data_IF_304662689749
#
_entry.id   IF_304662689749
#
_cell.length_a   1.000
_cell.length_b   1.000
_cell.length_c   1.000
_cell.angle_alpha   90.00
_cell.angle_beta   90.00
_cell.angle_gamma   90.00
#
_symmetry.space_group_name_H-M   'P 1'
#
loop_
_entity.id
_entity.type
_entity.pdbx_description
1 polymer ?
#
# COMPACT_ATOMS: atom_id res chain seq x y z
N UNK A 1 -17.84 -22.12 -12.47
CA UNK A 1 -17.68 -20.88 -11.24
C UNK A 1 -16.57 -21.18 -11.53
N UNK A 2 -15.50 -20.10 -11.58
CA UNK A 2 -14.12 -19.83 -11.34
C UNK A 2 -13.67 -18.94 -10.14
N UNK A 3 -13.16 -20.21 -9.12
CA UNK A 3 -12.88 -19.63 -7.96
C UNK A 3 -11.27 -19.28 -7.82
N UNK A 4 -11.19 -18.28 -8.70
CA UNK A 4 -9.70 -17.39 -8.77
C UNK A 4 -8.94 -16.83 -7.60
N UNK A 5 -10.45 -16.05 -6.47
CA UNK A 5 -10.06 -15.20 -5.60
C UNK A 5 -10.18 -15.96 -4.53
N UNK A 6 -10.28 -15.60 -3.43
CA UNK A 6 -10.33 -15.68 -2.11
C UNK A 6 -10.33 -14.28 -1.05
N UNK A 7 -11.36 -14.01 0.08
CA UNK A 7 -11.17 -13.08 1.01
C UNK A 7 -11.44 -13.57 2.08
N UNK A 8 -10.60 -12.48 2.88
CA UNK A 8 -11.01 -12.62 4.07
C UNK A 8 -11.09 -10.63 4.94
N UNK A 9 -12.80 -10.68 5.48
CA UNK A 9 -13.23 -9.80 6.06
C UNK A 9 -13.10 -9.73 7.43
N UNK A 10 -12.28 -8.76 8.40
CA UNK A 10 -12.61 -8.78 9.64
C UNK A 10 -13.58 -7.12 9.85
N UNK A 11 -14.42 -7.52 10.88
CA UNK A 11 -14.89 -6.34 11.33
C UNK A 11 -15.89 -6.24 12.09
N UNK A 12 -17.15 -5.62 12.51
CA UNK A 12 -18.56 -5.53 12.93
C UNK A 12 -18.88 -6.14 11.46
N UNK A 13 -20.33 -7.02 11.63
CA UNK A 13 -21.26 -7.04 10.82
C UNK A 13 -21.77 -5.42 10.89
N UNK A 14 -22.22 -4.97 9.82
CA UNK A 14 -22.64 -3.89 10.18
C UNK A 14 -24.00 -4.50 9.67
N UNK A 15 -25.15 -4.65 11.13
CA UNK A 15 -26.15 -4.50 10.43
C UNK A 15 -26.79 -3.24 10.22
N UNK A 16 -27.05 -2.77 9.36
CA UNK A 16 -27.77 -1.23 8.87
C UNK A 16 -28.97 -1.06 9.39
N UNK A 17 -29.03 -0.87 10.56
CA UNK A 17 -30.15 -0.04 11.52
C UNK A 17 -30.17 1.04 11.11
N UNK A 18 -30.80 1.34 9.67
CA UNK A 18 -31.22 2.83 9.53
C UNK A 18 -32.00 2.94 10.50
N UNK A 19 -31.32 4.11 11.31
CA UNK A 19 -32.58 4.59 12.74
C UNK A 19 -30.99 4.72 14.33
N UNK A 20 -30.61 6.04 14.21
CA UNK A 20 -30.51 7.04 15.22
C UNK A 20 -29.51 7.87 14.67
N UNK A 21 -29.62 9.50 14.72
CA UNK A 21 -28.66 10.28 14.95
C UNK A 21 -28.19 10.42 16.22
N UNK A 22 -27.06 11.28 15.86
CA UNK A 22 -26.50 12.24 17.03
C UNK A 22 -25.70 11.38 18.18
N UNK A 23 -24.84 11.22 18.69
CA UNK A 23 -23.78 11.57 19.69
C UNK A 23 -22.25 11.69 19.49
N UNK A 24 -21.84 12.43 19.29
CA UNK A 24 -20.06 12.68 19.26
C UNK A 24 -19.21 12.26 20.62
N UNK A 25 -19.65 10.90 21.23
CA UNK A 25 -19.03 10.60 22.24
C UNK A 25 -18.53 8.63 22.19
N UNK A 26 -17.30 8.91 22.05
CA UNK A 26 -16.59 7.51 22.52
C UNK A 26 -17.27 6.09 21.94
N UNK A 27 -17.52 6.25 20.27
CA UNK A 27 -17.17 4.61 20.31
C UNK A 27 -16.37 3.56 20.13
N UNK A 28 -16.67 2.97 21.17
CA UNK A 28 -15.73 1.78 21.42
C UNK A 28 -15.59 0.50 20.09
N UNK A 29 -14.96 -0.46 19.78
CA UNK A 29 -14.66 -1.70 18.80
C UNK A 29 -16.13 -2.44 19.90
N UNK A 30 -17.25 -2.54 18.86
CA UNK A 30 -18.22 -2.92 18.80
C UNK A 30 -18.01 -4.87 19.32
N UNK A 31 -18.50 -4.92 20.22
CA UNK A 31 -17.92 -6.25 21.24
C UNK A 31 -18.77 -7.48 19.77
N UNK A 32 -19.12 -7.37 18.95
CA UNK A 32 -19.41 -8.60 18.02
C UNK A 32 -18.47 -8.20 16.66
N UNK A 33 -17.04 -8.67 16.72
CA UNK A 33 -16.44 -8.72 16.00
C UNK A 33 -16.76 -10.18 14.76
N UNK A 34 -16.76 -10.22 13.45
CA UNK A 34 -16.82 -10.89 12.50
C UNK A 34 -15.67 -11.15 11.66
N UNK A 35 -15.59 -12.83 11.50
CA UNK A 35 -14.75 -12.61 10.07
C UNK A 35 -15.14 -13.60 8.98
N UNK A 36 -15.71 -12.67 8.24
CA UNK A 36 -16.40 -12.86 6.89
C UNK A 36 -15.38 -13.59 5.64
N UNK A 37 -15.36 -14.48 5.15
CA UNK A 37 -14.28 -15.47 4.11
C UNK A 37 -15.22 -16.53 3.76
N UNK A 38 -14.68 -16.38 2.47
CA UNK A 38 -15.07 -17.83 1.39
C UNK A 38 -14.12 -18.55 1.25
N UNK A 39 -13.02 -18.68 2.68
CA UNK A 39 -11.59 -19.59 3.03
C UNK A 39 -12.33 -21.16 3.29
N UNK A 40 -13.30 -21.42 3.58
CA UNK A 40 -13.64 -22.70 4.04
C UNK A 40 -14.29 -23.76 2.55
N UNK A 41 -15.23 -22.58 1.96
CA UNK A 41 -16.17 -23.03 0.46
C UNK A 41 -14.71 -23.33 -0.31
N UNK A 42 -13.85 -22.80 -0.41
CA UNK A 42 -12.93 -22.47 -1.41
C UNK A 42 -11.78 -24.25 -1.43
N UNK A 43 -11.76 -24.27 -0.08
CA UNK A 43 -11.46 -25.56 0.51
C UNK A 43 -11.83 -26.93 -0.22
N UNK A 44 -13.59 -27.03 0.76
CA UNK A 44 -14.19 -27.78 0.47
C UNK A 44 -14.39 -28.32 -1.13
N UNK A 45 -14.79 -27.32 -1.85
CA UNK A 45 -14.59 -27.40 -3.05
C UNK A 45 -13.36 -28.11 -3.57
N UNK A 46 -12.33 -27.94 -3.19
CA UNK A 46 -10.78 -28.47 -3.58
C UNK A 46 -10.73 -28.28 -4.58
N UNK A 47 -10.74 -26.08 -4.74
CA UNK A 47 -10.54 -25.52 -5.71
C UNK A 47 -9.57 -24.52 -5.03
N UNK A 48 -9.15 -24.68 -4.31
CA UNK A 48 -7.74 -23.45 -3.52
C UNK A 48 -6.32 -23.59 -4.59
N UNK A 49 -5.91 -24.36 -4.85
CA UNK A 49 -4.75 -24.58 -6.33
C UNK A 49 -5.40 -23.65 -7.30
N UNK A 50 -6.46 -23.44 -7.83
CA UNK A 50 -6.61 -22.14 -8.75
C UNK A 50 -6.68 -20.74 -8.12
N UNK A 51 -6.62 -20.17 -6.63
CA UNK A 51 -6.47 -19.41 -6.36
C UNK A 51 -5.71 -18.58 -6.78
N UNK A 52 -5.94 -17.54 -7.81
CA UNK A 52 -4.30 -16.38 -7.97
C UNK A 52 -4.52 -15.23 -6.97
N UNK A 53 -5.87 -14.44 -6.36
CA UNK A 53 -5.90 -13.74 -5.56
C UNK A 53 -6.74 -13.87 -4.49
N UNK A 54 -5.95 -12.72 -3.63
CA UNK A 54 -6.29 -12.77 -2.46
C UNK A 54 -6.53 -11.07 -1.89
N UNK A 55 -8.17 -10.76 -1.17
CA UNK A 55 -8.55 -10.13 -0.59
C UNK A 55 -8.53 -9.70 0.84
N UNK A 56 -7.97 -8.90 1.62
CA UNK A 56 -7.88 -8.75 2.93
C UNK A 56 -8.65 -7.43 3.66
N UNK A 57 -9.83 -7.54 4.14
CA UNK A 57 -10.30 -6.07 4.52
C UNK A 57 -10.24 -6.26 5.84
N UNK A 58 -9.41 -5.20 6.80
CA UNK A 58 -9.37 -4.54 8.22
C UNK A 58 -10.29 -3.42 8.57
N UNK A 59 -11.63 -3.78 9.13
CA UNK A 59 -12.61 -2.69 9.79
C UNK A 59 -12.27 -2.65 11.33
N UNK A 60 -11.62 -1.44 11.29
CA UNK A 60 -11.26 -1.83 13.04
C UNK A 60 -11.36 -0.02 13.04
N UNK A 61 -11.73 0.47 14.56
CA UNK A 61 -11.89 2.07 14.53
C UNK A 61 -10.38 2.29 15.62
N UNK A 62 -9.57 1.68 15.80
CA UNK A 62 -8.15 2.29 16.25
C UNK A 62 -6.99 1.12 15.76
N UNK A 63 -6.84 0.05 16.31
CA UNK A 63 -5.84 -0.86 16.27
C UNK A 63 -5.88 -1.37 15.99
N UNK A 64 -5.49 -1.94 13.93
CA UNK A 64 -5.72 -2.85 13.01
C UNK A 64 -4.66 -4.01 13.30
N UNK A 65 -3.71 -4.34 14.60
CA UNK A 65 -3.39 -5.33 14.55
C UNK A 65 -3.88 -6.66 14.77
N UNK A 66 -4.95 -6.68 16.05
CA UNK A 66 -6.12 -7.80 16.15
C UNK A 66 -6.55 -8.52 14.96
N UNK A 67 -7.10 -7.50 14.00
CA UNK A 67 -8.25 -7.84 12.88
C UNK A 67 -6.64 -8.54 11.89
N UNK A 68 -5.32 -7.89 11.66
CA UNK A 68 -4.61 -8.57 11.11
C UNK A 68 -4.00 -9.74 11.28
N UNK A 69 -4.19 -10.05 12.75
CA UNK A 69 -3.59 -11.45 13.38
C UNK A 69 -5.24 -12.59 13.29
N UNK A 70 -6.01 -12.57 13.55
CA UNK A 70 -6.86 -13.26 13.05
C UNK A 70 -7.47 -13.12 11.64
N UNK A 71 -7.08 -12.87 10.90
CA UNK A 71 -7.01 -13.01 9.18
C UNK A 71 -6.03 -13.64 9.22
N UNK A 72 -4.84 -13.72 9.51
CA UNK A 72 -3.37 -14.35 9.05
C UNK A 72 -3.61 -15.59 9.95
N UNK A 73 -4.44 -15.98 11.24
CA UNK A 73 -4.41 -17.28 12.01
C UNK A 73 -5.72 -18.02 10.43
N UNK A 74 -6.46 -17.42 10.14
CA UNK A 74 -7.08 -17.62 9.59
C UNK A 74 -7.00 -18.63 8.11
N UNK A 75 -6.39 -17.60 7.70
CA UNK A 75 -5.07 -17.58 5.87
C UNK A 75 -4.25 -19.22 6.24
N UNK A 76 -3.83 -19.20 7.64
CA UNK A 76 -2.65 -20.39 8.12
C UNK A 76 -3.69 -21.85 8.24
N UNK A 77 -4.81 -22.05 8.79
CA UNK A 77 -5.26 -22.75 8.62
C UNK A 77 -5.27 -23.64 7.06
N UNK A 78 -5.31 -23.10 6.35
CA UNK A 78 -5.20 -23.42 5.19
C UNK A 78 -4.21 -23.36 4.20
N UNK A 79 -3.06 -23.21 4.70
CA UNK A 79 -1.51 -22.56 4.06
C UNK A 79 -0.95 -23.04 2.71
N UNK A 80 -1.00 -24.05 2.96
CA UNK A 80 -0.32 -25.27 1.90
C UNK A 80 -1.31 -24.49 0.38
N UNK A 81 -2.09 -23.97 -0.05
CA UNK A 81 -2.75 -23.33 -0.86
C UNK A 81 -2.80 -22.48 -1.73
N UNK A 82 -1.54 -21.66 -0.58
CA UNK A 82 -1.31 -19.84 -1.08
C UNK A 82 -0.23 -20.11 -1.91
N UNK A 83 0.58 -20.71 -1.89
CA UNK A 83 1.90 -20.90 -2.97
C UNK A 83 1.71 -20.41 -4.63
N UNK A 84 0.35 -20.36 -4.79
CA UNK A 84 -0.06 -19.73 -6.21
C UNK A 84 -0.72 -18.26 -6.05
N UNK A 85 -0.84 -17.57 -5.51
CA UNK A 85 -1.10 -16.16 -5.43
C UNK A 85 -0.54 -15.31 -5.95
N UNK A 86 -0.61 -14.49 -6.46
CA UNK A 86 -0.14 -13.37 -7.47
C UNK A 86 -0.53 -12.22 -7.11
N UNK A 87 -1.96 -11.91 -6.82
CA UNK A 87 -1.94 -10.31 -6.11
C UNK A 87 -2.63 -10.73 -4.90
N UNK A 88 -2.12 -9.32 -4.45
CA UNK A 88 -2.69 -9.22 -2.93
C UNK A 88 -3.05 -7.96 -2.71
N UNK A 89 -4.28 -7.86 -2.50
CA UNK A 89 -5.33 -6.26 -1.89
C UNK A 89 -5.57 -6.64 -0.54
N UNK A 90 -4.96 -5.61 0.16
CA UNK A 90 -4.54 -5.23 1.47
C UNK A 90 -5.25 -3.98 1.70
N UNK A 91 -6.57 -4.23 2.21
CA UNK A 91 -7.55 -2.51 2.28
C UNK A 91 -7.36 -2.55 4.22
N UNK A 92 -7.39 -1.55 4.74
CA UNK A 92 -7.91 -0.89 5.54
C UNK A 92 -9.24 0.09 5.50
N UNK A 93 -10.09 -0.41 6.44
CA UNK A 93 -10.99 1.00 6.33
C UNK A 93 -11.47 1.51 7.68
N UNK A 94 -11.57 2.67 7.84
CA UNK A 94 -11.36 3.49 8.80
C UNK A 94 -12.34 3.33 9.88
N UNK A 95 -12.52 3.49 11.12
CA UNK A 95 -13.06 4.01 11.90
C UNK A 95 -13.27 5.54 12.36
N UNK A 96 -13.81 6.22 12.51
CA UNK A 96 -14.38 7.54 12.74
C UNK A 96 -13.03 8.41 13.61
N UNK A 97 -11.99 7.21 14.28
CA UNK A 97 -10.90 7.47 14.99
C UNK A 97 -9.85 7.34 14.58
N UNK A 98 -9.58 7.96 13.55
CA UNK A 98 -7.79 7.11 13.02
C UNK A 98 -6.85 7.96 13.91
N UNK A 99 -6.15 7.42 14.64
CA UNK A 99 -4.63 7.55 15.57
C UNK A 99 -4.11 8.46 14.99
N UNK A 100 -3.55 9.67 15.04
CA UNK A 100 -2.87 10.98 14.56
C UNK A 100 -1.49 10.48 14.60
N UNK A 101 -0.57 10.80 13.70
CA UNK A 101 0.94 10.50 14.51
C UNK A 101 1.48 11.44 15.56
N UNK A 102 0.58 12.36 16.11
CA UNK A 102 0.75 13.30 17.47
C UNK A 102 0.36 12.20 18.54
N UNK A 103 -0.20 11.42 18.27
CA UNK A 103 -0.40 10.62 19.53
C UNK A 103 0.24 9.67 19.94
N UNK A 104 0.61 8.89 18.73
CA UNK A 104 1.16 7.31 18.56
C UNK A 104 3.02 7.98 19.40
N UNK A 105 3.41 9.41 19.58
CA UNK A 105 5.16 9.65 20.08
C UNK A 105 5.79 8.33 21.00
N UNK A 106 4.88 7.65 21.59
CA UNK A 106 5.81 6.51 22.86
C UNK A 106 5.16 5.35 22.85
N UNK A 107 4.49 4.73 21.58
CA UNK A 107 4.26 3.51 21.40
C UNK A 107 5.19 2.90 20.04
N UNK A 108 6.19 2.04 19.69
CA UNK A 108 6.64 1.73 19.08
C UNK A 108 5.62 0.51 18.74
N UNK A 109 5.30 -0.05 17.52
CA UNK A 109 4.54 -0.62 16.66
C UNK A 109 5.53 -1.67 15.98
N UNK A 110 6.69 -1.73 15.64
CA UNK A 110 7.33 -2.31 15.04
C UNK A 110 7.42 -3.76 15.19
N UNK A 111 7.53 -4.25 16.21
CA UNK A 111 7.22 -5.66 15.94
C UNK A 111 6.01 -6.27 15.40
N UNK A 112 4.84 -6.06 16.32
CA UNK A 112 3.67 -6.01 15.42
C UNK A 112 3.44 -5.82 13.72
N UNK A 113 3.97 -5.00 13.32
CA UNK A 113 4.39 -4.85 11.34
C UNK A 113 5.12 -5.81 10.79
N UNK A 114 6.30 -5.94 11.65
CA UNK A 114 7.29 -7.30 11.15
C UNK A 114 7.05 -8.55 11.14
N UNK A 115 5.60 -8.83 12.32
CA UNK A 115 5.30 -10.12 12.38
C UNK A 115 4.16 -10.37 11.66
N UNK A 116 3.33 -9.49 11.15
CA UNK A 116 2.46 -9.00 10.56
C UNK A 116 3.24 -9.58 8.87
N UNK A 117 3.77 -8.66 8.50
CA UNK A 117 4.47 -8.68 7.04
C UNK A 117 5.28 -9.69 6.73
N UNK A 118 5.58 -10.60 7.91
CA UNK A 118 6.42 -11.72 7.87
C UNK A 118 5.60 -12.98 7.48
N UNK A 119 4.79 -12.86 8.60
CA UNK A 119 3.33 -13.82 8.49
C UNK A 119 2.85 -14.07 6.77
N UNK A 120 2.53 -12.65 6.09
CA UNK A 120 2.11 -12.77 5.02
C UNK A 120 2.56 -13.27 3.78
N UNK A 121 3.94 -12.75 3.92
CA UNK A 121 4.89 -12.54 2.97
C UNK A 121 5.35 -14.65 2.51
N UNK A 122 5.47 -15.40 4.06
CA UNK A 122 6.07 -16.60 4.23
C UNK A 122 4.43 -17.21 3.61
N UNK A 123 3.27 -16.93 4.05
CA UNK A 123 1.66 -17.41 3.11
C UNK A 123 1.79 -17.20 1.90
N UNK A 124 2.42 -16.03 1.28
CA UNK A 124 1.78 -15.28 -0.31
C UNK A 124 3.16 -15.07 -1.12
N UNK A 125 4.14 -16.17 -0.72
CA UNK A 125 5.73 -15.94 -1.54
C UNK A 125 5.76 -15.85 -2.90
N UNK A 126 4.53 -15.91 -3.57
CA UNK A 126 4.50 -15.46 -5.32
C UNK A 126 4.00 -14.69 -5.57
N UNK A 127 3.12 -12.97 -4.51
CA UNK A 127 2.65 -11.96 -4.78
C UNK A 127 3.62 -11.04 -5.98
N UNK A 128 3.03 -10.88 -7.10
CA UNK A 128 3.74 -9.52 -7.65
C UNK A 128 2.44 -8.43 -8.12
N UNK A 129 1.50 -8.91 -7.35
CA UNK A 129 0.64 -7.54 -7.37
C UNK A 129 0.36 -7.27 -6.21
N UNK A 130 0.87 -5.85 -5.87
CA UNK A 130 0.17 -5.52 -4.47
C UNK A 130 -0.80 -4.16 -4.68
N UNK A 131 -2.01 -3.94 -3.58
CA UNK A 131 -2.78 -3.60 -3.86
C UNK A 131 -3.01 -2.98 -2.26
N UNK A 132 -3.01 -1.69 -2.15
CA UNK A 132 -2.82 -1.03 -0.38
C UNK A 132 -3.82 0.40 -0.32
N UNK A 133 -4.80 -0.36 0.30
CA UNK A 133 -6.65 0.29 0.72
C UNK A 133 -6.03 1.07 1.61
N UNK A 134 -6.05 2.39 2.42
CA UNK A 134 -6.14 2.82 3.40
C UNK A 134 -6.43 4.20 3.85
N UNK A 135 -6.17 4.73 5.28
CA UNK A 135 -6.30 6.08 5.02
C UNK A 135 -4.73 7.03 5.35
N UNK A 136 -4.81 8.23 4.68
CA UNK A 136 -3.64 8.89 4.31
C UNK A 136 -2.93 9.03 5.43
N UNK A 137 -3.89 9.35 6.62
CA UNK A 137 -3.32 9.89 8.13
C UNK A 137 -2.91 8.88 9.19
N UNK A 138 -3.27 6.81 8.81
CA UNK A 138 -3.05 5.95 9.20
C UNK A 138 -1.62 5.65 9.43
N UNK A 139 -0.84 6.31 10.56
CA UNK A 139 0.81 5.76 10.79
C UNK A 139 1.09 4.39 10.22
N UNK A 140 0.06 3.46 11.13
CA UNK A 140 0.31 2.14 11.33
C UNK A 140 0.31 1.82 9.53
N UNK A 141 -0.53 1.61 9.29
CA UNK A 141 -1.16 1.31 8.12
C UNK A 141 0.24 1.58 6.91
N UNK A 142 0.43 3.04 6.68
CA UNK A 142 1.43 3.24 5.53
C UNK A 142 2.91 2.98 6.28
N UNK A 143 3.12 2.59 7.04
CA UNK A 143 3.89 1.64 7.79
C UNK A 143 3.98 0.01 7.40
N UNK A 144 3.02 -0.54 7.47
CA UNK A 144 3.14 -1.78 7.05
C UNK A 144 2.54 -2.43 5.78
N UNK A 145 2.03 -1.13 4.99
CA UNK A 145 2.22 -1.13 3.60
C UNK A 145 3.44 -1.04 3.07
N UNK A 146 4.45 -0.26 3.43
CA UNK A 146 5.52 -0.19 3.06
C UNK A 146 6.59 -0.99 3.34
N UNK A 147 6.56 -1.71 4.46
CA UNK A 147 7.06 -3.06 5.26
C UNK A 147 7.13 -3.95 3.99
N UNK A 148 5.26 -4.45 4.33
CA UNK A 148 5.02 -5.61 2.86
C UNK A 148 5.53 -5.14 1.81
N UNK A 149 5.58 -4.21 0.76
CA UNK A 149 6.11 -3.67 0.02
C UNK A 149 7.38 -3.66 -0.64
N UNK A 150 8.05 -3.46 0.59
CA UNK A 150 9.54 -3.88 0.67
C UNK A 150 9.85 -5.55 0.58
N UNK A 151 9.28 -6.20 0.90
CA UNK A 151 9.60 -7.93 1.43
C UNK A 151 9.04 -8.04 0.03
N UNK A 152 8.62 -7.82 -0.98
CA UNK A 152 8.12 -8.35 -2.44
C UNK A 152 9.21 -7.31 -3.34
N UNK A 153 10.06 -6.27 -3.30
CA UNK A 153 10.78 -5.50 -4.33
C UNK A 153 11.26 -6.07 -5.13
N UNK A 154 11.73 -7.28 -5.01
CA UNK A 154 12.32 -7.98 -6.60
C UNK A 154 11.44 -8.87 -6.74
N UNK A 155 10.44 -9.41 -6.61
CA UNK A 155 9.65 -9.40 -7.68
C UNK A 155 8.11 -8.83 -7.82
N UNK A 156 7.81 -7.39 -7.16
CA UNK A 156 7.09 -7.03 -7.19
C UNK A 156 6.66 -6.42 -8.66
N UNK A 157 5.59 -6.38 -9.62
CA UNK A 157 5.47 -5.79 -10.99
C UNK A 157 4.43 -4.98 -11.14
N UNK A 158 3.43 -4.93 -10.37
CA UNK A 158 2.62 -3.64 -9.95
C UNK A 158 2.20 -3.89 -8.52
N UNK A 159 2.34 -1.56 -8.27
CA UNK A 159 2.22 -1.60 -6.74
C UNK A 159 1.52 -0.92 -6.96
N UNK A 160 -0.05 -0.59 -6.08
CA UNK A 160 -0.96 0.54 -6.43
C UNK A 160 -1.51 1.04 -4.36
N UNK A 161 -1.09 1.72 -4.74
CA UNK A 161 -1.96 2.57 -3.56
C UNK A 161 -2.28 3.69 -3.09
N UNK A 162 -3.44 3.74 -2.32
CA UNK A 162 -4.16 4.57 -1.95
C UNK A 162 -3.95 5.82 -1.09
N UNK A 163 -2.78 5.94 -0.94
CA UNK A 163 -2.49 6.28 0.56
C UNK A 163 -0.59 6.41 0.31
N UNK A 164 -0.04 7.23 0.61
CA UNK A 164 1.89 7.59 0.98
C UNK A 164 1.78 6.04 2.05
N UNK A 165 3.36 5.42 0.84
CA UNK A 165 3.97 4.38 2.07
C UNK A 165 5.11 4.68 2.26
N UNK A 166 5.61 3.85 3.46
CA UNK A 166 7.08 4.22 3.87
C UNK A 166 7.66 2.94 3.74
N UNK A 167 8.59 3.25 2.99
CA UNK A 167 9.41 2.50 2.10
C UNK A 167 11.21 3.22 2.58
N UNK A 168 11.99 2.02 3.41
CA UNK A 168 13.42 1.71 3.86
C UNK A 168 13.80 2.22 2.26
N UNK A 169 15.06 3.12 2.31
CA UNK A 169 15.67 3.65 1.35
C UNK A 169 16.49 2.74 0.41
N UNK A 170 17.05 1.82 1.30
CA UNK A 170 17.81 0.77 1.01
C UNK A 170 17.79 -0.27 -0.09
N UNK A 171 16.34 -0.74 -0.75
CA UNK A 171 15.88 -1.56 -1.46
C UNK A 171 15.27 -1.09 -2.81
N UNK A 172 15.53 -0.96 -3.93
CA UNK A 172 15.49 -0.48 -4.93
C UNK A 172 14.03 -2.02 -5.83
N UNK A 173 13.08 -1.24 -6.21
CA UNK A 173 11.92 -1.98 -7.08
C UNK A 173 12.53 -1.97 -8.20
N UNK A 174 12.43 -3.71 -8.83
CA UNK A 174 13.81 -3.53 -10.08
C UNK A 174 12.84 -4.46 -11.23
N UNK A 175 11.79 -4.50 -10.71
CA UNK A 175 10.49 -5.37 -11.22
C UNK A 175 9.15 -4.45 -11.70
N UNK A 176 9.36 -3.74 -11.09
CA UNK A 176 7.86 -3.24 -11.50
C UNK A 176 7.63 -2.42 -13.06
N UNK A 177 6.33 -2.44 -13.36
CA UNK A 177 5.84 -2.11 -14.30
C UNK A 177 4.67 -1.04 -14.52
N UNK A 178 3.81 -1.41 -13.53
CA UNK A 178 2.74 -0.31 -13.50
C UNK A 178 2.62 0.32 -11.55
N UNK A 179 2.82 1.07 -11.45
CA UNK A 179 2.41 2.40 -9.93
C UNK A 179 1.68 3.47 -9.88
N UNK A 180 0.66 3.00 -9.59
CA UNK A 180 0.38 3.84 -8.77
C UNK A 180 0.34 4.32 -7.66
N UNK A 181 0.23 5.68 -6.86
CA UNK A 181 0.40 6.51 -5.37
C UNK A 181 -0.37 7.78 -5.38
N UNK A 182 -1.17 7.38 -4.23
CA UNK A 182 -1.76 8.47 -4.15
C UNK A 182 -0.53 9.05 -2.65
N UNK A 183 0.06 10.38 -2.94
CA UNK A 183 0.51 10.66 -1.75
C UNK A 183 -0.86 11.66 -1.28
N UNK A 184 0.13 12.55 -0.12
CA UNK A 184 -0.20 13.87 0.25
C UNK A 184 0.24 14.94 0.87
N UNK A 185 -0.01 15.90 0.98
CA UNK A 185 1.25 16.89 1.57
C UNK A 185 1.76 16.84 2.70
N UNK A 186 1.33 16.14 3.14
CA UNK A 186 1.93 15.72 4.37
C UNK A 186 3.38 15.62 4.82
N UNK A 187 4.28 15.90 5.36
CA UNK A 187 6.06 15.89 5.77
C UNK A 187 6.62 14.87 5.54
N UNK A 188 7.06 14.35 4.98
CA UNK A 188 8.48 13.11 4.97
C UNK A 188 8.62 11.98 4.32
N UNK A 189 7.24 11.97 3.62
CA UNK A 189 7.20 10.62 2.31
C UNK A 189 8.04 10.50 1.36
N UNK A 190 8.33 9.85 0.82
CA UNK A 190 9.44 9.91 -0.55
C UNK A 190 8.65 8.77 -1.10
N UNK A 191 8.67 8.47 -2.46
CA UNK A 191 8.39 7.46 -3.28
C UNK A 191 9.41 6.57 -3.02
N UNK A 192 9.23 5.09 -3.08
CA UNK A 192 10.62 4.22 -2.99
C UNK A 192 10.99 4.18 -4.21
N UNK A 193 12.52 3.83 -4.08
CA UNK A 193 13.33 3.64 -5.24
C UNK A 193 12.65 2.57 -6.38
N UNK A 194 12.06 3.09 -7.27
CA UNK A 194 12.12 2.03 -8.75
C UNK A 194 12.85 2.55 -10.02
N UNK A 195 13.35 1.65 -10.36
CA UNK A 195 14.00 1.03 -11.43
C UNK A 195 13.30 1.65 -12.73
N UNK A 196 13.65 2.77 -13.24
CA UNK A 196 12.61 3.48 -14.41
C UNK A 196 12.57 2.36 -15.89
N UNK A 197 13.65 1.38 -16.16
CA UNK A 197 13.47 0.80 -17.31
C UNK A 197 12.71 -0.29 -17.52
N UNK A 198 12.02 -0.68 -16.38
CA UNK A 198 11.46 -1.56 -16.36
C UNK A 198 9.58 -1.13 -16.50
N UNK A 199 9.32 0.04 -16.36
CA UNK A 199 8.30 0.91 -16.01
C UNK A 199 7.54 1.21 -17.41
N UNK A 200 6.46 0.48 -17.13
CA UNK A 200 5.00 0.94 -18.71
C UNK A 200 3.82 2.15 -18.09
N UNK A 201 4.03 1.98 -16.88
CA UNK A 201 2.96 2.92 -16.40
C UNK A 201 3.05 3.87 -15.26
N UNK A 202 2.81 5.02 -15.07
CA UNK A 202 3.12 5.94 -13.74
C UNK A 202 1.70 6.08 -13.61
N UNK A 203 1.26 6.66 -12.24
CA UNK A 203 0.21 7.61 -11.62
C UNK A 203 0.53 7.62 -10.57
N UNK A 204 1.25 9.47 -10.19
CA UNK A 204 1.67 9.77 -8.98
C UNK A 204 0.13 10.90 -8.80
N UNK A 205 -0.13 10.77 -7.58
CA UNK A 205 -1.20 11.83 -7.24
C UNK A 205 -0.95 12.49 -5.84
N UNK A 206 -0.92 13.63 -6.04
CA UNK A 206 -0.73 14.22 -4.36
C UNK A 206 0.92 14.38 -3.62
N UNK A 207 1.80 14.49 -4.73
CA UNK A 207 3.26 14.43 -4.45
C UNK A 207 3.44 15.94 -4.68
N UNK A 208 4.90 16.44 -3.60
CA UNK A 208 5.12 18.13 -4.43
C UNK A 208 6.65 17.32 -5.59
N UNK A 209 6.45 18.39 -6.29
CA UNK A 209 7.43 18.72 -7.57
C UNK A 209 8.67 18.36 -7.38
N UNK A 210 9.30 19.01 -6.33
CA UNK A 210 10.93 19.32 -5.88
C UNK A 210 11.46 17.50 -5.41
N UNK A 211 10.75 16.57 -5.47
CA UNK A 211 11.05 15.37 -4.78
C UNK A 211 10.71 14.10 -5.42
N UNK A 212 9.89 14.09 -6.13
CA UNK A 212 9.27 13.07 -7.48
C UNK A 212 9.97 12.13 -7.75
N UNK A 213 10.47 12.35 -8.70
CA UNK A 213 11.61 12.17 -9.69
C UNK A 213 12.77 11.50 -9.11
N UNK A 214 13.34 11.77 -8.32
CA UNK A 214 14.90 11.05 -7.75
C UNK A 214 14.53 9.73 -7.16
N UNK A 215 12.99 9.59 -6.70
CA UNK A 215 13.42 8.20 -6.47
C UNK A 215 13.35 7.14 -7.60
N UNK A 216 13.14 7.65 -9.27
CA UNK A 216 13.64 6.74 -10.29
C UNK A 216 15.12 6.81 -10.58
N UNK A 217 16.10 7.35 -9.69
CA UNK A 217 17.16 7.77 -10.27
C UNK A 217 18.24 6.47 -9.86
N UNK A 218 18.91 5.86 -10.75
CA UNK A 218 19.69 4.91 -10.43
C UNK A 218 20.74 5.39 -9.61
N UNK A 219 21.25 6.62 -9.89
CA UNK A 219 22.92 7.03 -9.29
C UNK A 219 22.20 8.47 -8.84
N UNK A 220 23.15 9.17 -7.34
CA UNK A 220 22.22 10.00 -6.55
C UNK A 220 23.05 11.36 -7.78
N UNK A 221 24.19 11.48 -8.65
CA UNK A 221 24.24 12.32 -9.66
C UNK A 221 23.81 12.43 -10.99
N UNK A 222 22.50 11.78 -11.48
CA UNK A 222 22.47 11.29 -12.56
C UNK A 222 21.44 12.66 -12.99
N UNK A 223 21.63 13.26 -13.96
CA UNK A 223 20.85 14.32 -14.49
C UNK A 223 19.83 13.48 -15.07
N UNK A 224 19.65 12.62 -15.91
CA UNK A 224 19.09 12.43 -16.61
C UNK A 224 18.17 11.10 -16.08
N UNK A 225 17.24 11.25 -16.34
CA UNK A 225 16.28 9.74 -16.08
C UNK A 225 15.42 9.54 -17.32
N UNK A 226 16.01 8.19 -17.84
CA UNK A 226 15.47 8.21 -18.97
C UNK A 226 14.21 6.83 -19.09
N UNK A 227 12.76 6.38 -19.35
CA UNK A 227 12.01 5.55 -19.23
C UNK A 227 11.75 5.23 -20.16
N UNK A 228 12.67 4.23 -21.12
CA UNK A 228 12.74 3.73 -22.37
C UNK A 228 10.81 2.71 -22.67
N UNK A 229 10.39 2.24 -21.32
CA UNK A 229 9.51 1.60 -21.97
C UNK A 229 7.99 2.39 -21.39
N UNK A 230 7.89 3.67 -20.63
CA UNK A 230 7.02 4.82 -20.11
C UNK A 230 5.76 4.61 -21.15
N UNK A 231 4.19 4.50 -21.38
CA UNK A 231 3.19 4.34 -22.41
C UNK A 231 2.41 5.49 -22.10
N UNK A 232 2.60 5.70 -20.19
CA UNK A 232 1.41 6.27 -19.62
C UNK A 232 1.86 7.28 -18.45
N UNK A 233 1.55 8.26 -18.56
CA UNK A 233 2.34 9.22 -17.18
C UNK A 233 1.22 10.19 -17.12
N UNK A 234 0.47 9.76 -15.82
CA UNK A 234 -0.39 10.63 -15.08
C UNK A 234 0.46 11.31 -13.44
N UNK A 235 0.71 12.32 -13.70
CA UNK A 235 1.31 13.35 -12.13
C UNK A 235 0.06 14.78 -12.08
N UNK A 236 -0.21 14.29 -10.74
CA UNK A 236 -0.76 15.43 -10.10
C UNK A 236 -0.25 15.69 -9.11
N UNK A 237 0.14 17.27 -9.03
CA UNK A 237 1.29 18.03 -8.06
C UNK A 237 0.23 18.56 -6.98
N UNK A 238 0.76 18.32 -5.66
CA UNK A 238 -0.08 18.67 -4.38
C UNK A 238 0.45 20.36 -4.39
N UNK A 239 -0.14 21.45 -4.74
CA UNK A 239 0.28 22.67 -5.01
C UNK A 239 0.56 23.71 -3.44
N UNK A 240 1.10 22.81 -2.86
CA UNK A 240 1.73 23.03 -1.53
C UNK A 240 3.05 23.89 -1.97
N UNK A 241 2.96 25.25 -1.64
CA UNK A 241 3.69 26.37 -1.27
C UNK A 241 5.12 25.63 -0.29
N UNK A 242 6.20 25.25 -0.19
CA UNK A 242 7.00 24.36 0.37
C UNK A 242 7.48 25.92 1.21
N UNK A 243 7.13 26.18 2.29
CA UNK A 243 6.99 27.49 3.42
C UNK A 243 8.44 27.11 4.19
N UNK A 244 8.93 26.07 3.80
CA UNK A 244 10.47 26.10 4.52
C UNK A 244 11.50 26.89 3.32
N UNK A 245 11.68 27.94 4.49
CA UNK A 245 12.37 29.02 4.41
C UNK A 245 13.68 28.27 4.57
N UNK A 246 14.65 27.39 3.51
CA UNK A 246 16.00 26.69 3.64
C UNK A 246 16.15 26.82 2.35
N UNK A 247 16.02 28.34 1.29
CA UNK A 247 16.25 28.30 0.34
C UNK A 247 18.37 28.73 0.49
N UNK A 248 18.92 27.55 0.73
CA UNK A 248 20.36 27.13 0.38
C UNK A 248 19.98 26.75 -0.75
N UNK A 249 20.86 27.83 -1.52
CA UNK A 249 20.98 27.92 -3.06
C UNK A 249 21.73 27.18 -3.39
N UNK A 250 20.92 25.65 -3.61
CA UNK A 250 21.82 25.18 -4.15
C UNK A 250 21.59 25.37 -6.12
N UNK A 251 22.81 25.59 -6.52
CA UNK A 251 22.61 25.87 -8.17
C UNK A 251 22.06 24.52 -8.63
N UNK A 252 20.65 25.00 -9.62
CA UNK A 252 19.84 24.12 -9.49
C UNK A 252 20.43 23.19 -10.58
N UNK A 253 20.26 22.21 -10.65
CA UNK A 253 20.98 20.68 -11.20
C UNK A 253 19.57 20.47 -11.57
N UNK A 254 19.35 20.96 -13.20
CA UNK A 254 18.00 20.49 -13.85
C UNK A 254 17.81 19.09 -14.47
N UNK A 255 17.33 18.40 -13.52
CA UNK A 255 17.16 17.48 -13.94
C UNK A 255 16.06 17.01 -15.45
N UNK A 256 16.49 16.14 -16.39
CA UNK A 256 15.72 16.18 -17.72
C UNK A 256 15.22 14.58 -17.67
N UNK A 257 14.18 14.41 -17.80
CA UNK A 257 13.35 13.25 -18.04
C UNK A 257 12.99 13.08 -19.42
N UNK A 258 13.47 11.61 -19.78
CA UNK A 258 13.19 11.31 -21.04
C UNK A 258 12.23 10.45 -21.15
N UNK A 259 10.98 10.32 -22.17
CA UNK A 259 9.82 9.31 -22.50
C UNK A 259 9.52 9.21 -23.50
N UNK A 260 10.94 8.23 -24.77
CA UNK A 260 10.80 7.94 -25.75
C UNK A 260 9.72 7.32 -26.32
N UNK A 261 8.64 6.17 -25.17
CA UNK A 261 7.79 5.40 -25.77
C UNK A 261 6.64 5.90 -25.45
N UNK A 262 6.46 6.84 -24.80
CA UNK A 262 5.12 7.91 -24.09
C UNK A 262 3.74 8.29 -25.17
N UNK A 263 3.03 7.44 -24.86
CA UNK A 263 1.71 7.58 -25.87
C UNK A 263 0.76 8.54 -25.06
N UNK A 264 0.70 8.46 -24.28
CA UNK A 264 -0.82 9.40 -23.01
C UNK A 264 0.08 10.09 -21.73
N UNK A 265 0.08 11.48 -21.84
CA UNK A 265 0.55 12.55 -20.91
C UNK A 265 -0.67 13.16 -20.16
N UNK A 266 -0.62 13.07 -18.92
CA UNK A 266 -1.51 13.93 -18.27
C UNK A 266 -0.72 14.75 -16.98
N UNK A 267 -0.63 15.96 -16.94
CA UNK A 267 -0.01 16.36 -15.56
C UNK A 267 -0.45 18.05 -15.11
#
# INVERSE_FOLDING_TARGET
MVYDYAYVQYGAAIVQSADSAASDSGRSEPDNVLISTNLELVVAAGCASLVRRVAVDVFCLTNPFPGYRAVIQRMRAVADTWMGVRALELAKHPGQTTLDERDTSNVSYDDDVCEICESLTAMLPSVRELRLGGFYRDYISREASGKLATRYAEQLQVLCSSHPIAVPHDRPFTRIRHVEICGSSVDGYRIPRINPSSIEYIKLDGFPANHLWTAFSTDSSSQVIEFPRLRTLRAIYSGARDNSSDESRTDGCKMVLRFPALKNLSV
#
